data_IF_155301248370
#
_entry.id   IF_155301248370
#
_cell.length_a   1.000
_cell.length_b   1.000
_cell.length_c   1.000
_cell.angle_alpha   90.00
_cell.angle_beta   90.00
_cell.angle_gamma   90.00
#
_symmetry.space_group_name_H-M   'P 1'
#
loop_
_entity.id
_entity.type
_entity.pdbx_description
1 polymer ?
#
# COMPACT_ATOMS: atom_id res chain seq x y z
N UNK A 1 -12.40 -13.28 10.14
CA UNK A 1 -12.77 -12.95 8.14
C UNK A 1 -13.10 -11.43 8.07
N UNK A 2 -13.87 -10.85 8.90
CA UNK A 2 -14.90 -9.64 8.79
C UNK A 2 -13.37 -8.38 8.81
N UNK A 3 -12.55 -8.73 9.86
CA UNK A 3 -11.55 -7.81 9.78
C UNK A 3 -10.82 -8.06 8.94
N UNK A 4 -10.04 -8.95 7.72
CA UNK A 4 -9.60 -8.69 6.66
C UNK A 4 -10.64 -8.19 5.64
N UNK A 5 -11.70 -8.31 5.51
CA UNK A 5 -12.29 -7.70 4.78
C UNK A 5 -12.93 -6.13 4.77
N UNK A 6 -13.26 -5.62 5.95
CA UNK A 6 -12.72 -4.36 6.44
C UNK A 6 -10.78 -3.59 5.88
N UNK A 7 -10.30 -4.61 6.25
CA UNK A 7 -8.76 -3.75 5.48
C UNK A 7 -8.58 -3.76 4.34
N UNK A 8 -8.95 -4.60 3.70
CA UNK A 8 -9.06 -4.17 1.93
C UNK A 8 -10.32 -3.56 1.62
N UNK A 9 -11.34 -3.07 2.30
CA UNK A 9 -12.40 -1.69 2.14
C UNK A 9 -11.57 -0.53 2.44
N UNK A 10 -10.39 -0.25 3.55
CA UNK A 10 -9.98 0.53 4.09
C UNK A 10 -8.41 0.74 3.14
N UNK A 11 -8.26 0.19 2.66
CA UNK A 11 -6.81 -0.49 2.05
C UNK A 11 -7.16 0.47 0.38
N UNK A 12 -8.70 0.02 -0.20
CA UNK A 12 -9.11 0.83 -1.32
C UNK A 12 -9.25 2.50 -1.31
N UNK A 13 -9.97 2.60 -0.37
CA UNK A 13 -9.84 3.97 -0.07
C UNK A 13 -8.60 5.30 0.10
N UNK A 14 -8.03 4.15 1.12
CA UNK A 14 -6.22 4.70 1.21
C UNK A 14 -5.70 5.11 -0.18
N UNK A 15 -5.39 4.29 -1.33
CA UNK A 15 -4.86 3.87 -2.41
C UNK A 15 -5.70 4.99 -3.19
N UNK A 16 -6.68 5.51 -3.54
CA UNK A 16 -7.67 6.30 -4.06
C UNK A 16 -6.87 7.74 -3.53
N UNK A 17 -6.84 7.91 -2.46
CA UNK A 17 -6.47 8.93 -1.35
C UNK A 17 -4.69 9.30 -2.46
N UNK A 18 -4.09 8.34 -2.20
CA UNK A 18 -2.81 8.33 -2.58
C UNK A 18 -2.56 8.64 -3.94
N UNK A 19 -3.56 8.37 -4.94
CA UNK A 19 -3.24 8.50 -6.21
C UNK A 19 -3.86 9.87 -6.50
N UNK A 20 -4.73 10.67 -5.78
CA UNK A 20 -5.21 11.92 -5.57
C UNK A 20 -4.29 13.02 -5.17
N UNK A 21 -3.17 12.44 -3.62
CA UNK A 21 -2.21 13.12 -3.49
C UNK A 21 -1.19 13.24 -4.75
N UNK A 22 -0.85 11.93 -5.61
CA UNK A 22 0.17 11.94 -6.75
C UNK A 22 -0.32 12.91 -7.84
N UNK A 23 -1.48 12.97 -7.67
CA UNK A 23 -1.90 13.85 -8.95
C UNK A 23 -1.92 15.11 -8.61
N UNK A 24 -2.17 15.37 -7.36
CA UNK A 24 -1.69 17.12 -7.18
C UNK A 24 -0.35 17.71 -6.83
N UNK A 25 0.29 16.56 -6.66
CA UNK A 25 1.76 16.86 -6.13
C UNK A 25 2.65 16.52 -7.64
N UNK A 26 2.64 16.56 -8.78
CA UNK A 26 3.11 16.25 -9.82
C UNK A 26 4.98 15.69 -9.50
N UNK A 27 5.35 16.97 -8.93
CA UNK A 27 6.90 16.74 -8.62
C UNK A 27 7.36 15.51 -7.55
N UNK A 28 6.40 14.85 -6.96
CA UNK A 28 6.64 13.67 -6.18
C UNK A 28 6.55 12.69 -6.93
N UNK A 29 5.76 12.19 -8.21
CA UNK A 29 5.95 11.25 -8.72
C UNK A 29 7.04 10.05 -9.38
N UNK A 30 6.97 8.95 -8.61
CA UNK A 30 8.23 8.50 -8.70
C UNK A 30 8.56 7.85 -10.38
N UNK A 31 8.25 8.13 -11.10
CA UNK A 31 8.05 7.41 -12.51
C UNK A 31 7.52 6.10 -12.62
N UNK A 32 6.97 5.64 -11.54
CA UNK A 32 6.56 3.85 -11.34
C UNK A 32 4.81 3.92 -10.71
N UNK A 33 4.45 2.55 -11.63
CA UNK A 33 3.31 3.14 -10.87
C UNK A 33 3.34 1.91 -9.74
N UNK A 34 2.26 2.71 -8.48
CA UNK A 34 2.23 2.14 -7.02
C UNK A 34 1.16 1.47 -6.84
N UNK A 35 0.54 0.45 -6.05
CA UNK A 35 -0.51 0.20 -5.40
C UNK A 35 0.16 -0.19 -3.69
N UNK A 36 -0.30 0.55 -2.60
CA UNK A 36 -0.24 0.58 -1.72
C UNK A 36 -1.00 -0.14 -0.56
N UNK A 37 -1.05 -1.36 0.09
CA UNK A 37 -1.92 -2.02 0.45
C UNK A 37 -1.54 -1.92 2.73
N UNK A 38 -2.82 -1.51 2.63
CA UNK A 38 -2.63 -1.17 4.63
C UNK A 38 -3.16 -2.25 4.87
N UNK A 39 -2.80 -3.12 5.94
CA UNK A 39 -3.21 -4.58 6.85
C UNK A 39 -3.19 -4.13 7.88
N UNK A 40 -4.33 -4.88 8.79
CA UNK A 40 -4.10 -4.79 10.46
C UNK A 40 -3.42 -6.08 10.88
N UNK A 41 -2.44 -5.89 11.63
CA UNK A 41 -1.84 -7.31 12.16
C UNK A 41 -2.05 -7.58 13.01
N UNK A 42 -2.51 -9.19 12.96
CA UNK A 42 -3.50 -10.09 13.68
C UNK A 42 -4.35 -10.32 13.40
N UNK A 43 -5.22 -9.61 12.14
CA UNK A 43 -6.52 -10.15 11.54
C UNK A 43 -5.91 -10.88 10.22
N UNK A 44 -4.65 -10.33 9.97
CA UNK A 44 -4.01 -11.48 8.81
C UNK A 44 -3.06 -12.46 9.27
N UNK A 45 -2.64 -13.72 8.44
CA UNK A 45 -1.89 -14.76 8.85
C UNK A 45 -0.54 -13.93 8.91
N UNK A 46 0.06 -14.69 9.81
CA UNK A 46 2.16 -13.89 10.78
C UNK A 46 2.86 -14.33 8.96
N UNK A 47 3.22 -13.37 8.67
CA UNK A 47 4.36 -13.27 7.11
C UNK A 47 5.39 -13.42 7.82
N UNK A 48 6.51 -14.84 7.64
CA UNK A 48 7.87 -14.42 7.97
C UNK A 48 8.75 -13.12 7.19
N UNK A 49 9.11 -12.03 7.58
CA UNK A 49 10.01 -10.97 7.00
C UNK A 49 11.13 -11.58 6.37
N UNK A 50 11.88 -10.80 5.30
CA UNK A 50 13.35 -11.31 4.66
C UNK A 50 13.49 -10.32 3.87
N UNK A 51 14.49 -10.00 4.15
CA UNK A 51 15.41 -8.85 3.53
C UNK A 51 16.34 -8.96 2.01
N UNK A 52 14.94 -7.95 1.09
CA UNK A 52 15.31 -8.37 -0.42
C UNK A 52 15.94 -7.29 -0.83
N UNK A 53 17.20 -7.37 -1.75
CA UNK A 53 17.85 -6.14 -2.48
C UNK A 53 16.89 -5.58 -3.63
N UNK A 54 16.42 -4.71 -3.11
CA UNK A 54 15.58 -3.56 -4.12
C UNK A 54 16.17 -2.80 -4.94
N UNK A 55 15.58 -2.09 -6.04
CA UNK A 55 16.76 -1.11 -6.71
C UNK A 55 16.04 -0.11 -6.50
N UNK A 56 16.99 1.27 -6.68
CA UNK A 56 16.75 2.27 -6.07
C UNK A 56 16.00 3.31 -6.35
N UNK A 57 14.91 2.72 -7.49
CA UNK A 57 13.51 3.46 -7.82
C UNK A 57 12.16 2.77 -6.55
N UNK A 58 13.03 1.71 -5.53
CA UNK A 58 11.74 1.05 -4.88
C UNK A 58 12.39 1.15 -3.51
#
# INVERSE_FOLDING_TARGET
MEGMVVDLTLARDNQLKFQEYLNENSDVNPGIDLTVTVLTTGFWPSYKSFDLSLPSEM
#
